data_IF_365008973480
#
_entry.id   IF_365008973480
#
_cell.length_a   1.000
_cell.length_b   1.000
_cell.length_c   1.000
_cell.angle_alpha   90.00
_cell.angle_beta   90.00
_cell.angle_gamma   90.00
#
_symmetry.space_group_name_H-M   'P 1'
#
loop_
_entity.id
_entity.type
_entity.pdbx_description
1 polymer ?
#
# COMPACT_ATOMS: atom_id res chain seq x y z
N UNK A 1 0.76 16.71 -23.85
CA UNK A 1 1.17 15.73 -22.36
C UNK A 1 1.79 14.57 -22.21
N UNK A 2 3.20 14.25 -22.47
CA UNK A 2 3.77 13.08 -22.63
C UNK A 2 3.34 12.48 -21.15
N UNK A 3 2.63 11.21 -21.18
CA UNK A 3 2.69 10.25 -20.29
C UNK A 3 3.44 9.50 -19.97
N UNK A 4 4.90 9.94 -18.98
CA UNK A 4 5.86 8.43 -18.66
C UNK A 4 5.17 7.39 -17.85
N UNK A 5 5.28 6.12 -18.61
CA UNK A 5 5.19 4.56 -18.27
C UNK A 5 5.44 4.57 -16.53
N UNK A 6 4.54 4.36 -15.86
CA UNK A 6 5.11 3.86 -14.20
C UNK A 6 6.23 2.51 -14.62
N UNK A 7 6.90 2.62 -14.14
CA UNK A 7 7.87 1.35 -14.30
C UNK A 7 7.46 0.30 -13.68
N UNK A 8 7.17 -0.54 -14.00
CA UNK A 8 6.31 -1.96 -13.63
C UNK A 8 7.25 -2.60 -12.23
N UNK A 9 8.63 -2.47 -12.58
CA UNK A 9 9.86 -3.29 -11.61
C UNK A 9 10.22 -2.26 -10.93
N UNK A 10 9.56 -1.05 -10.32
CA UNK A 10 10.02 0.13 -9.45
C UNK A 10 8.49 0.30 -8.70
N UNK A 11 7.69 0.22 -9.24
CA UNK A 11 6.05 1.31 -8.69
C UNK A 11 5.42 0.40 -7.28
N UNK A 12 5.01 1.49 -6.56
CA UNK A 12 4.86 0.98 -5.36
C UNK A 12 3.55 0.91 -5.05
N UNK A 13 2.24 0.58 -4.35
CA UNK A 13 0.85 0.64 -4.03
C UNK A 13 1.02 1.16 -2.76
N UNK A 14 -0.45 1.90 -2.45
CA UNK A 14 -0.55 2.91 -1.45
C UNK A 14 -1.64 2.68 -1.32
N UNK A 15 -2.35 2.38 -0.22
CA UNK A 15 -3.89 1.87 0.36
C UNK A 15 -4.03 3.78 1.21
N UNK A 16 -4.48 4.70 1.25
CA UNK A 16 -4.55 5.52 1.87
C UNK A 16 -6.71 4.79 2.61
N UNK A 17 -6.12 4.49 3.83
CA UNK A 17 -7.13 3.68 4.67
C UNK A 17 -6.54 2.33 4.56
N UNK A 18 -7.05 1.60 5.89
CA UNK A 18 -6.26 0.43 6.35
C UNK A 18 -7.87 -0.62 6.54
N UNK A 19 -8.59 -0.63 5.67
CA UNK A 19 -9.69 -1.48 5.94
C UNK A 19 -9.82 -2.97 5.03
N UNK A 20 -10.70 -3.58 5.21
CA UNK A 20 -10.58 -5.16 4.92
C UNK A 20 -10.33 -5.09 3.24
N UNK A 21 -10.96 -3.69 2.41
CA UNK A 21 -10.66 -3.70 1.04
C UNK A 21 -9.69 -3.74 0.55
N UNK A 22 -8.55 -2.75 1.56
CA UNK A 22 -6.66 -2.53 1.22
C UNK A 22 -6.12 -4.18 1.86
N UNK A 23 -6.73 -4.66 2.50
CA UNK A 23 -6.06 -5.64 2.99
C UNK A 23 -6.46 -6.85 2.34
N UNK A 24 -7.24 -6.98 1.44
CA UNK A 24 -7.92 -8.46 0.16
C UNK A 24 -7.00 -7.68 -0.90
N UNK A 25 -6.86 -6.05 -0.94
CA UNK A 25 -5.75 -5.99 -2.31
C UNK A 25 -4.74 -6.65 -1.88
N UNK A 26 -3.86 -6.09 -1.21
CA UNK A 26 -2.75 -6.00 -0.30
C UNK A 26 -1.99 -7.86 -0.36
N UNK A 27 -2.90 -8.20 0.05
CA UNK A 27 -2.91 -10.01 -0.06
C UNK A 27 -3.12 -10.33 -1.20
N UNK A 28 -4.06 -9.75 -2.17
CA UNK A 28 -4.08 -10.57 -3.69
C UNK A 28 -2.43 -10.54 -4.13
N UNK A 29 -1.95 -8.92 -4.30
CA UNK A 29 -1.23 -7.98 -4.44
C UNK A 29 0.43 -9.37 -4.49
N UNK A 30 0.12 -9.23 -3.00
CA UNK A 30 1.58 -10.53 -2.39
C UNK A 30 1.38 -11.45 -3.40
N UNK A 31 0.13 -12.47 -2.94
CA UNK A 31 0.38 -13.98 -3.35
C UNK A 31 0.36 -14.03 -5.08
N UNK A 32 -0.70 -13.02 -5.91
CA UNK A 32 0.00 -13.15 -7.40
C UNK A 32 1.29 -13.05 -7.98
N UNK A 33 2.76 -12.46 -6.70
CA UNK A 33 3.52 -12.38 -7.23
C UNK A 33 3.99 -10.83 -7.92
N UNK A 34 2.73 -9.97 -8.15
CA UNK A 34 2.77 -8.96 -8.75
C UNK A 34 3.90 -7.65 -8.20
N UNK A 35 3.61 -7.88 -6.86
CA UNK A 35 4.23 -6.77 -5.74
C UNK A 35 4.85 -7.50 -4.65
N UNK A 36 6.15 -7.36 -4.42
CA UNK A 36 6.61 -8.04 -2.45
C UNK A 36 5.92 -7.20 -1.75
N UNK A 37 5.60 -7.63 -0.89
CA UNK A 37 5.10 -6.92 0.58
C UNK A 37 5.59 -5.51 0.76
N UNK A 38 7.09 -5.06 0.85
CA UNK A 38 7.38 -4.31 1.45
C UNK A 38 7.14 -3.34 0.26
N UNK A 39 7.03 -3.34 -1.31
CA UNK A 39 6.48 -2.62 -2.11
C UNK A 39 4.91 -1.49 -1.90
N UNK A 40 4.11 -2.67 -0.71
CA UNK A 40 2.80 -1.91 -0.31
C UNK A 40 3.06 -1.17 0.45
N UNK A 41 2.18 -0.34 0.84
CA UNK A 41 2.03 0.83 2.13
C UNK A 41 1.00 1.24 2.22
N UNK A 42 0.25 1.29 3.68
CA UNK A 42 -0.79 1.52 4.10
C UNK A 42 -0.80 2.46 5.30
N UNK A 43 -1.73 3.70 5.58
CA UNK A 43 -1.72 4.40 6.98
C UNK A 43 -3.15 4.08 7.69
N UNK A 44 -2.19 3.73 8.69
CA UNK A 44 -3.58 3.58 9.92
C UNK A 44 -2.84 4.62 11.20
N UNK A 45 -3.75 5.10 11.17
CA UNK A 45 -4.10 6.70 12.43
C UNK A 45 -4.93 6.05 13.55
N UNK A 46 -5.76 5.57 13.53
CA UNK A 46 -6.32 5.69 14.84
C UNK A 46 -6.27 4.07 15.35
N UNK A 47 -6.78 2.92 14.50
CA UNK A 47 -6.80 1.31 14.65
C UNK A 47 -5.54 0.05 14.88
N UNK A 48 -4.90 0.20 15.80
CA UNK A 48 -3.68 -0.31 16.05
C UNK A 48 -3.94 -1.76 15.73
N UNK A 49 -4.71 -2.42 15.88
CA UNK A 49 -5.21 -3.92 15.08
C UNK A 49 -4.73 -4.26 13.33
N UNK A 50 -5.39 -2.80 13.05
CA UNK A 50 -4.97 -3.28 11.89
C UNK A 50 -3.76 -2.62 11.02
N UNK A 51 -2.86 -2.19 12.12
CA UNK A 51 -1.40 -1.86 11.51
C UNK A 51 -0.59 -3.72 12.11
N UNK A 52 -1.12 -3.83 12.61
CA UNK A 52 -0.62 -5.26 13.49
C UNK A 52 -1.26 -6.47 12.11
N UNK A 53 -2.01 -6.57 11.38
CA UNK A 53 -2.47 -7.22 10.34
C UNK A 53 -1.60 -6.71 9.34
N UNK A 54 -1.34 -5.63 8.75
CA UNK A 54 -0.43 -5.38 8.03
C UNK A 54 0.87 -5.51 7.94
N UNK A 55 1.16 -5.44 8.78
CA UNK A 55 2.88 -5.85 9.25
C UNK A 55 3.11 -7.74 9.38
N UNK A 56 2.12 -8.40 10.00
CA UNK A 56 1.94 -9.52 9.82
C UNK A 56 2.70 -10.34 8.86
N UNK A 57 1.85 -9.44 7.50
CA UNK A 57 2.67 -10.36 5.90
C UNK A 57 3.25 -9.34 5.31
N UNK A 58 4.12 -8.11 5.69
CA UNK A 58 5.06 -7.98 5.42
C UNK A 58 4.82 -6.21 4.76
N UNK A 59 3.84 -5.67 4.61
CA UNK A 59 3.37 -4.22 4.13
C UNK A 59 3.87 -3.27 5.20
N UNK A 60 4.20 -2.13 4.79
CA UNK A 60 4.89 -0.79 5.70
C UNK A 60 3.39 -0.03 6.00
N UNK A 61 3.63 0.04 7.68
CA UNK A 61 2.39 0.53 8.19
C UNK A 61 2.84 2.14 8.59
N UNK A 62 2.41 3.03 7.63
CA UNK A 62 2.94 4.65 8.10
C UNK A 62 1.52 4.73 9.15
N UNK A 63 1.79 5.85 10.23
CA UNK A 63 1.14 6.70 10.84
C UNK A 63 0.64 7.39 10.43
N UNK A 64 0.64 8.07 9.40
CA UNK A 64 -0.28 8.90 8.40
C UNK A 64 -0.32 9.02 7.31
N UNK A 65 -0.88 9.65 6.50
CA UNK A 65 -1.42 9.10 4.88
C UNK A 65 -0.09 10.22 4.54
N UNK A 66 0.16 11.48 4.96
CA UNK A 66 0.85 12.53 4.39
C UNK A 66 2.54 11.51 4.46
N UNK A 67 3.03 10.96 5.26
CA UNK A 67 4.12 10.12 5.34
C UNK A 67 4.38 9.24 4.40
N UNK A 68 2.85 8.48 3.35
CA UNK A 68 2.91 8.06 2.47
C UNK A 68 3.32 8.72 0.85
N UNK A 69 3.71 9.91 1.33
CA UNK A 69 4.23 10.39 -0.34
C UNK A 69 5.43 9.94 -0.98
N UNK A 70 5.63 9.78 -2.25
CA UNK A 70 6.88 9.30 -3.02
C UNK A 70 6.09 9.35 -4.45
N UNK A 71 7.33 9.50 -5.39
CA UNK A 71 7.37 8.76 -6.74
C UNK A 71 6.94 7.76 -7.07
N UNK A 72 6.49 7.25 -8.32
CA UNK A 72 6.33 6.32 -8.91
C UNK A 72 5.35 5.77 -8.35
N UNK A 73 4.66 5.99 -8.14
CA UNK A 73 3.25 5.24 -6.89
C UNK A 73 1.89 5.34 -7.47
N UNK A 74 1.11 4.06 -7.25
CA UNK A 74 -0.44 4.13 -6.68
C UNK A 74 -0.82 4.31 -5.77
N UNK A 75 -1.82 5.25 -5.66
CA UNK A 75 -2.32 5.93 -4.69
C UNK A 75 -3.97 4.86 -4.44
N UNK A 76 -4.39 4.18 -4.12
CA UNK A 76 -6.07 3.97 -3.60
C UNK A 76 -6.59 4.21 -2.53
N UNK A 77 -7.77 5.06 -2.94
CA UNK A 77 -8.63 5.29 -1.38
C UNK A 77 -9.63 4.50 -1.45
N UNK A 78 -9.50 3.81 -0.09
CA UNK A 78 -10.38 2.72 0.01
C UNK A 78 -11.18 3.19 1.12
N UNK A 79 -13.02 3.87 0.77
CA UNK A 79 -13.58 4.40 2.07
C UNK A 79 -14.54 2.97 2.67
#
# INVERSE_FOLDING_TARGET
METLPISAESFKVRFIGAGKMAESIARGVVASGMLPPNRNSTAVHSNLNRRQVFEFFGVNVFSSSEEISGSSSLYLSLE
#
